data_IF_052478383295
#
_entry.id   IF_052478383295
#
_cell.length_a   1.000
_cell.length_b   1.000
_cell.length_c   1.000
_cell.angle_alpha   90.00
_cell.angle_beta   90.00
_cell.angle_gamma   90.00
#
_symmetry.space_group_name_H-M   'P 1'
#
loop_
_entity.id
_entity.type
_entity.pdbx_description
1 polymer ?
#
# COMPACT_ATOMS: atom_id res chain seq x y z
N UNK A 1 4.01 -52.14 -79.85
CA UNK A 1 3.94 -51.42 -80.78
C UNK A 1 4.87 -50.00 -81.05
N UNK A 2 5.37 -50.15 -81.84
CA UNK A 2 5.76 -48.58 -82.29
C UNK A 2 6.28 -47.67 -81.62
N UNK A 3 7.39 -46.82 -81.80
CA UNK A 3 8.82 -47.03 -83.12
C UNK A 3 9.06 -45.53 -82.81
N UNK A 4 9.98 -45.39 -83.24
CA UNK A 4 10.78 -43.63 -83.79
C UNK A 4 11.06 -42.15 -83.11
N UNK A 5 12.25 -42.26 -82.66
CA UNK A 5 13.19 -41.38 -82.73
C UNK A 5 12.98 -39.90 -83.66
N UNK A 6 13.36 -39.24 -83.17
CA UNK A 6 14.15 -38.12 -83.82
C UNK A 6 13.70 -36.05 -83.64
N UNK A 7 14.91 -35.62 -82.94
CA UNK A 7 15.10 -34.30 -82.22
C UNK A 7 15.05 -33.63 -83.60
N UNK A 8 14.40 -31.66 -83.07
CA UNK A 8 15.02 -30.53 -83.30
C UNK A 8 14.52 -29.58 -83.06
N UNK A 9 15.00 -28.72 -81.75
CA UNK A 9 15.50 -27.64 -82.22
C UNK A 9 14.28 -26.38 -82.52
N UNK A 10 14.64 -25.01 -81.72
CA UNK A 10 14.14 -23.61 -81.89
C UNK A 10 12.90 -23.02 -81.69
N UNK A 11 13.41 -22.15 -80.71
CA UNK A 11 12.74 -20.97 -79.95
C UNK A 11 11.98 -20.11 -81.81
N UNK A 12 10.71 -19.48 -81.99
CA UNK A 12 10.51 -18.07 -81.26
C UNK A 12 9.58 -17.61 -80.91
N UNK A 13 9.19 -16.27 -80.00
CA UNK A 13 9.03 -15.21 -80.56
C UNK A 13 7.39 -14.71 -79.90
N UNK A 14 6.90 -13.94 -79.00
CA UNK A 14 5.55 -13.23 -78.78
C UNK A 14 4.69 -12.88 -79.84
N UNK A 15 3.72 -12.83 -79.27
CA UNK A 15 2.78 -11.14 -79.65
C UNK A 15 2.21 -10.82 -79.12
N UNK A 16 2.08 -8.93 -78.70
CA UNK A 16 1.56 -8.51 -77.49
C UNK A 16 0.30 -8.84 -77.96
N UNK A 17 -0.35 -8.72 -76.47
CA UNK A 17 -1.34 -8.09 -76.65
C UNK A 17 -1.77 -7.61 -74.95
N UNK A 18 -1.96 -6.20 -74.59
CA UNK A 18 -3.37 -5.98 -73.23
C UNK A 18 -4.40 -5.71 -73.61
N UNK A 19 -4.95 -5.27 -72.99
CA UNK A 19 -5.34 -5.50 -71.51
C UNK A 19 -6.40 -6.48 -70.90
N UNK A 20 -6.31 -6.38 -69.27
CA UNK A 20 -7.13 -6.36 -68.49
C UNK A 20 -6.80 -6.82 -67.10
N UNK A 21 -7.74 -5.63 -65.71
CA UNK A 21 -8.28 -6.12 -64.63
C UNK A 21 -6.88 -6.41 -63.65
N UNK A 22 -6.42 -5.05 -63.08
CA UNK A 22 -6.81 -4.75 -61.08
C UNK A 22 -5.82 -5.85 -60.99
N UNK A 23 -4.52 -5.55 -60.43
CA UNK A 23 -4.12 -5.73 -58.92
C UNK A 23 -3.67 -4.60 -58.48
N UNK A 24 -4.24 -4.43 -57.37
CA UNK A 24 -3.82 -3.40 -56.18
C UNK A 24 -2.49 -3.27 -55.53
N UNK A 25 -1.86 -2.62 -55.73
CA UNK A 25 -0.69 -2.47 -55.09
C UNK A 25 -0.68 -1.26 -53.86
N UNK A 26 0.14 -1.76 -52.95
CA UNK A 26 0.39 -1.08 -51.60
C UNK A 26 1.09 0.16 -51.84
N UNK A 27 0.70 0.93 -51.69
CA UNK A 27 1.50 2.25 -51.52
C UNK A 27 0.80 2.77 -50.34
N UNK A 28 0.85 2.44 -49.28
CA UNK A 28 0.48 3.74 -48.24
C UNK A 28 1.45 3.23 -46.63
N UNK A 29 2.55 3.41 -46.62
CA UNK A 29 3.62 3.03 -45.31
C UNK A 29 4.40 4.11 -45.73
N UNK A 30 4.42 5.49 -45.12
CA UNK A 30 5.79 6.09 -44.91
C UNK A 30 5.64 7.07 -43.91
N UNK A 31 4.56 7.57 -43.25
CA UNK A 31 4.13 8.57 -42.81
C UNK A 31 3.14 8.54 -41.39
N UNK A 32 3.02 7.23 -40.69
CA UNK A 32 2.55 7.55 -39.26
C UNK A 32 3.38 6.82 -38.36
N UNK A 33 4.49 6.08 -37.98
CA UNK A 33 5.62 5.58 -37.19
C UNK A 33 6.06 6.52 -36.41
N UNK A 34 6.51 7.95 -36.62
CA UNK A 34 7.31 9.03 -35.64
C UNK A 34 5.78 9.61 -34.78
N UNK A 35 4.47 9.74 -34.37
CA UNK A 35 3.69 9.87 -34.04
C UNK A 35 3.79 8.90 -32.57
N UNK A 36 4.00 7.78 -32.67
CA UNK A 36 3.28 6.35 -31.62
C UNK A 36 4.87 6.54 -30.43
N UNK A 37 6.06 7.19 -31.01
CA UNK A 37 7.13 7.17 -29.69
C UNK A 37 7.36 8.40 -29.78
N UNK A 38 6.46 9.78 -29.57
CA UNK A 38 5.98 11.12 -28.66
C UNK A 38 5.56 10.80 -27.57
N UNK A 39 4.59 9.56 -27.49
CA UNK A 39 3.42 9.45 -26.35
C UNK A 39 4.23 9.12 -25.21
N UNK A 40 5.13 8.35 -25.70
CA UNK A 40 5.43 6.99 -24.70
C UNK A 40 6.79 7.87 -23.73
N UNK A 41 6.96 8.98 -23.88
CA UNK A 41 8.34 9.71 -23.27
C UNK A 41 7.63 10.69 -21.95
N UNK A 42 6.55 10.53 -21.84
CA UNK A 42 5.95 11.55 -21.24
C UNK A 42 4.94 11.11 -19.97
N UNK A 43 5.20 9.67 -19.39
CA UNK A 43 5.06 8.91 -18.32
C UNK A 43 6.11 8.88 -17.38
N UNK A 44 7.17 9.96 -16.50
CA UNK A 44 7.82 10.09 -15.67
C UNK A 44 7.59 11.24 -15.21
N UNK A 45 6.51 11.77 -14.78
CA UNK A 45 6.62 12.52 -13.43
C UNK A 45 5.90 11.40 -12.58
N UNK A 46 6.74 10.57 -12.11
CA UNK A 46 6.64 9.87 -10.71
C UNK A 46 5.85 10.98 -9.76
N UNK A 47 4.47 10.59 -9.72
CA UNK A 47 3.80 11.64 -8.51
C UNK A 47 5.26 11.66 -7.49
N UNK A 48 6.03 12.68 -7.13
CA UNK A 48 6.66 12.82 -5.67
C UNK A 48 5.48 13.10 -4.87
N UNK A 49 4.82 12.08 -3.93
CA UNK A 49 3.80 11.66 -3.17
C UNK A 49 4.16 12.80 -2.50
N UNK A 50 4.01 14.13 -2.44
CA UNK A 50 3.52 15.17 -1.75
C UNK A 50 3.08 14.68 -0.39
N UNK A 51 3.63 14.17 0.69
CA UNK A 51 3.34 13.43 2.14
C UNK A 51 1.82 14.26 2.52
N UNK A 52 0.35 13.76 1.83
CA UNK A 52 -0.91 14.40 2.35
C UNK A 52 -0.54 14.95 3.41
N UNK A 53 -0.86 16.03 3.66
CA UNK A 53 -0.61 16.72 5.24
C UNK A 53 -1.55 15.84 6.00
N UNK A 54 -0.47 15.45 6.98
CA UNK A 54 -1.19 14.29 8.38
C UNK A 54 -1.77 15.04 9.23
N UNK A 55 -1.41 16.20 9.34
CA UNK A 55 -2.14 16.92 11.17
C UNK A 55 -3.36 17.06 10.92
N UNK A 56 -4.22 16.35 9.85
CA UNK A 56 -5.51 16.37 9.56
C UNK A 56 -6.04 15.08 10.25
N UNK A 57 -4.98 14.22 10.58
CA UNK A 57 -5.27 12.63 11.48
C UNK A 57 -5.06 12.70 12.81
N UNK A 58 -4.46 14.33 13.20
CA UNK A 58 -4.47 14.45 14.92
C UNK A 58 -5.55 14.36 15.85
N UNK A 59 -5.42 13.58 16.65
CA UNK A 59 -6.52 13.50 17.53
C UNK A 59 -6.71 11.40 17.90
N UNK A 60 -7.78 11.54 18.81
CA UNK A 60 -8.18 10.22 19.62
C UNK A 60 -8.25 9.25 18.53
N UNK A 61 -7.80 8.43 18.78
CA UNK A 61 -7.85 7.09 18.31
C UNK A 61 -8.28 5.94 18.66
N UNK A 62 -8.74 4.77 18.51
CA UNK A 62 -9.04 3.15 19.32
C UNK A 62 -8.70 2.02 18.41
N UNK A 63 -7.81 1.65 18.89
CA UNK A 63 -7.51 0.45 18.52
C UNK A 63 -8.68 -0.72 17.84
N UNK A 64 -8.85 -0.85 16.99
CA UNK A 64 -9.76 -1.92 16.59
C UNK A 64 -9.36 -3.25 16.00
N UNK A 65 -8.40 -3.58 15.15
CA UNK A 65 -7.99 -4.44 15.09
C UNK A 65 -6.37 -4.53 15.00
N UNK A 66 -5.55 -5.19 14.60
CA UNK A 66 -4.07 -5.54 14.51
C UNK A 66 -3.96 -6.55 13.97
N UNK A 67 -3.15 -6.97 13.01
CA UNK A 67 -2.47 -8.08 12.23
C UNK A 67 -0.86 -7.77 11.90
N UNK A 68 -0.20 -8.95 12.18
CA UNK A 68 0.92 -9.07 12.51
C UNK A 68 1.45 -10.31 11.86
N UNK A 69 2.74 -11.00 11.58
CA UNK A 69 3.31 -12.00 10.57
C UNK A 69 3.86 -12.71 11.83
N UNK A 70 4.15 -12.07 12.79
CA UNK A 70 4.32 -12.41 14.25
C UNK A 70 4.19 -12.18 15.05
N UNK A 71 2.39 -13.36 15.59
CA UNK A 71 1.27 -13.12 16.36
C UNK A 71 1.76 -12.76 17.78
N UNK A 72 2.88 -13.35 18.09
CA UNK A 72 3.52 -13.09 20.00
C UNK A 72 3.39 -11.51 19.85
N UNK A 73 4.11 -10.99 18.71
CA UNK A 73 3.98 -9.32 19.09
C UNK A 73 2.78 -8.64 19.62
N UNK A 74 1.99 -8.90 18.91
CA UNK A 74 0.55 -8.30 19.66
C UNK A 74 -0.29 -9.43 20.15
N UNK A 75 0.02 -10.58 20.84
CA UNK A 75 -0.79 -11.05 21.80
C UNK A 75 -0.41 -10.07 23.09
N UNK A 76 -1.29 -10.58 24.02
CA UNK A 76 -1.63 -9.95 25.65
C UNK A 76 0.07 -10.19 26.37
N UNK A 77 0.44 -9.58 26.83
CA UNK A 77 2.31 -9.44 27.22
C UNK A 77 3.21 -8.88 26.26
N UNK A 78 2.78 -8.91 24.31
CA UNK A 78 3.89 -8.43 23.42
C UNK A 78 3.52 -6.90 23.61
N UNK A 79 4.93 -6.62 23.15
CA UNK A 79 5.20 -5.07 22.94
C UNK A 79 3.88 -4.37 21.86
N UNK A 80 3.19 -4.91 21.21
CA UNK A 80 2.51 -4.55 20.05
C UNK A 80 0.57 -5.03 20.21
N UNK A 81 0.76 -5.06 21.80
CA UNK A 81 -0.71 -5.19 22.35
C UNK A 81 -1.26 -3.50 22.58
N UNK A 82 -1.64 -3.28 21.61
CA UNK A 82 -1.57 -1.89 21.63
C UNK A 82 -2.87 -1.21 21.46
N UNK A 83 -3.43 -0.30 23.03
CA UNK A 83 -5.03 0.31 23.06
C UNK A 83 -4.48 1.80 22.80
N UNK A 84 -4.30 2.41 21.80
CA UNK A 84 -4.20 3.50 21.36
C UNK A 84 -5.15 4.56 22.01
N UNK A 85 -4.67 5.94 22.21
CA UNK A 85 -5.81 7.03 22.53
C UNK A 85 -5.54 8.25 21.85
N UNK A 86 -4.34 8.42 21.48
CA UNK A 86 -4.00 9.79 20.82
C UNK A 86 -2.71 9.81 19.89
N UNK A 87 -2.95 10.30 18.40
CA UNK A 87 -1.80 10.15 17.69
C UNK A 87 -1.70 11.80 17.67
N UNK A 88 -0.60 12.47 17.70
CA UNK A 88 -0.37 13.94 17.33
C UNK A 88 0.61 13.77 15.88
N UNK A 89 0.40 14.15 14.53
CA UNK A 89 1.24 14.61 13.68
C UNK A 89 1.55 16.24 13.46
N UNK A 90 2.63 16.34 14.48
CA UNK A 90 3.45 17.65 14.07
C UNK A 90 4.18 17.84 12.78
N UNK A 91 3.12 18.33 11.66
CA UNK A 91 4.45 18.72 10.37
C UNK A 91 5.16 19.81 10.39
N UNK A 92 5.32 20.77 11.52
CA UNK A 92 5.82 21.91 11.74
C UNK A 92 7.14 21.04 12.33
N UNK A 93 7.28 20.71 12.87
CA UNK A 93 8.25 19.78 13.74
C UNK A 93 9.31 18.58 13.32
N UNK A 94 8.23 17.65 12.07
CA UNK A 94 8.21 16.48 11.91
C UNK A 94 8.27 15.84 12.66
N UNK A 95 7.65 15.62 12.97
CA UNK A 95 7.38 14.75 14.64
C UNK A 95 6.56 13.99 14.80
N UNK A 96 5.73 12.49 15.33
CA UNK A 96 4.42 11.98 15.63
C UNK A 96 5.02 11.68 17.02
N UNK A 97 3.21 12.36 17.41
CA UNK A 97 3.38 11.21 19.12
C UNK A 97 2.52 10.51 19.21
N UNK A 98 2.76 9.51 19.63
CA UNK A 98 1.70 8.19 20.47
C UNK A 98 1.15 8.13 21.97
N UNK A 99 0.16 8.56 22.21
CA UNK A 99 -0.37 8.08 23.33
C UNK A 99 -1.33 6.84 23.76
N UNK A 100 -0.51 5.55 24.06
CA UNK A 100 -1.06 4.44 24.28
C UNK A 100 -1.57 3.62 25.42
N UNK A 101 -1.67 2.60 25.50
CA UNK A 101 -1.90 1.47 26.90
C UNK A 101 -0.99 -0.12 25.85
N UNK A 102 -0.11 -0.28 26.85
CA UNK A 102 -0.04 -2.04 26.35
C UNK A 102 -0.50 -2.82 27.72
N UNK A 103 -1.14 -3.66 27.60
CA UNK A 103 -1.20 -4.74 28.72
C UNK A 103 -0.40 -5.95 28.97
N UNK A 104 0.33 -6.10 30.15
CA UNK A 104 0.90 -7.08 30.76
C UNK A 104 0.09 -7.44 32.27
N UNK A 105 0.07 -8.81 32.24
CA UNK A 105 -0.90 -9.34 33.17
C UNK A 105 -1.72 -9.28 33.63
N UNK A 106 -2.71 -8.50 32.87
CA UNK A 106 -3.81 -7.56 33.15
C UNK A 106 -3.99 -6.19 33.37
N UNK A 107 -2.49 -5.87 33.99
CA UNK A 107 -2.43 -4.44 34.01
C UNK A 107 -1.53 -3.54 32.87
N UNK A 108 -2.84 -2.07 32.72
CA UNK A 108 -3.15 -1.44 31.77
C UNK A 108 -1.17 -0.18 32.05
N UNK A 109 -0.70 -0.55 31.44
CA UNK A 109 1.16 0.66 31.42
C UNK A 109 0.84 1.41 30.19
N UNK A 110 0.86 2.81 30.82
CA UNK A 110 0.43 4.09 29.18
C UNK A 110 1.82 4.42 29.16
N UNK A 111 1.91 4.66 27.95
CA UNK A 111 3.23 4.67 26.69
C UNK A 111 2.80 5.98 26.28
N UNK A 112 3.90 7.01 26.35
CA UNK A 112 4.00 8.10 25.33
C UNK A 112 5.49 7.88 24.67
N UNK A 113 5.01 7.78 23.22
CA UNK A 113 6.26 7.82 22.44
C UNK A 113 6.10 8.57 21.44
N UNK A 114 7.19 9.20 20.43
CA UNK A 114 7.61 9.83 19.32
C UNK A 114 8.13 9.43 18.85
N UNK A 115 8.43 9.52 17.22
CA UNK A 115 9.41 9.57 15.78
C UNK A 115 9.65 10.74 15.18
N UNK A 116 10.81 10.54 14.62
CA UNK A 116 10.95 11.32 13.37
C UNK A 116 10.16 11.54 11.91
N UNK A 117 9.53 12.56 11.35
CA UNK A 117 9.55 12.18 10.30
C UNK A 117 10.34 12.25 8.95
N UNK A 118 10.74 11.20 8.22
CA UNK A 118 11.73 10.48 7.08
C UNK A 118 10.93 10.75 6.17
N UNK A 119 11.58 10.56 4.81
CA UNK A 119 11.12 10.51 3.37
C UNK A 119 10.03 9.61 3.25
N UNK A 120 9.62 8.89 3.76
CA UNK A 120 8.28 7.84 3.37
C UNK A 120 7.78 7.40 4.53
N UNK A 121 8.22 7.12 5.83
CA UNK A 121 7.52 6.87 7.05
C UNK A 121 8.25 7.89 8.49
N UNK A 122 7.51 7.40 9.72
CA UNK A 122 8.07 8.13 10.61
C UNK A 122 8.74 6.62 11.22
N UNK A 123 10.08 7.71 11.74
CA UNK A 123 11.37 6.54 12.55
C UNK A 123 10.72 6.47 14.12
N UNK A 124 10.39 5.57 14.73
CA UNK A 124 10.13 5.44 16.18
C UNK A 124 11.11 4.49 17.00
N UNK A 125 11.55 4.98 18.41
CA UNK A 125 12.23 4.11 19.00
C UNK A 125 11.41 3.35 20.35
N UNK A 126 10.76 2.24 20.05
CA UNK A 126 9.66 2.04 20.89
C UNK A 126 9.73 0.01 20.40
N UNK A 127 10.43 -0.73 21.79
CA UNK A 127 10.28 -2.07 21.39
C UNK A 127 11.27 -2.61 20.27
N UNK A 128 12.15 -1.88 19.85
CA UNK A 128 13.10 -1.58 18.67
C UNK A 128 12.80 -0.69 17.81
N UNK A 129 13.43 -0.69 16.91
CA UNK A 129 13.56 0.40 15.60
C UNK A 129 11.99 -0.34 14.91
N UNK A 130 11.26 1.45 14.48
CA UNK A 130 10.05 1.27 13.87
C UNK A 130 10.09 1.96 12.55
N UNK A 131 9.45 1.92 11.75
CA UNK A 131 9.21 2.41 10.31
C UNK A 131 7.39 2.52 10.28
N UNK A 132 6.99 3.35 10.84
CA UNK A 132 5.44 3.43 10.89
C UNK A 132 4.92 4.35 9.37
N UNK A 133 3.88 4.16 8.99
CA UNK A 133 3.28 4.82 7.65
C UNK A 133 1.29 4.65 7.94
N UNK A 134 1.07 5.86 7.53
CA UNK A 134 0.08 6.24 6.91
C UNK A 134 -0.61 5.30 6.17
N UNK A 135 -0.91 4.46 5.72
CA UNK A 135 -1.42 3.49 4.49
C UNK A 135 -3.13 4.48 4.10
N UNK A 136 -3.78 4.90 4.46
CA UNK A 136 -5.13 5.13 4.85
C UNK A 136 -5.91 5.98 5.95
N UNK A 137 -6.78 6.67 5.66
CA UNK A 137 -7.73 7.27 6.70
C UNK A 137 -8.11 8.53 6.27
N UNK A 138 -9.28 9.00 6.53
CA UNK A 138 -10.53 10.11 7.33
C UNK A 138 -10.79 10.44 8.26
N UNK A 139 -11.95 11.11 8.70
CA UNK A 139 -12.38 11.52 10.13
C UNK A 139 -12.72 9.97 10.62
N UNK A 140 -12.77 9.23 10.55
CA UNK A 140 -13.49 8.16 11.03
C UNK A 140 -13.08 6.56 11.28
N UNK A 141 -11.67 6.79 10.70
CA UNK A 141 -10.72 5.50 10.14
C UNK A 141 -8.88 5.94 10.37
N UNK A 142 -8.17 5.56 10.69
CA UNK A 142 -6.99 5.13 9.85
C UNK A 142 -6.41 3.56 9.60
N UNK A 143 -5.83 3.36 8.69
CA UNK A 143 -4.98 2.21 8.08
C UNK A 143 -4.12 2.38 8.19
N UNK A 144 -2.96 1.59 9.10
CA UNK A 144 -1.53 2.07 9.47
C UNK A 144 -0.48 0.84 9.38
N UNK A 145 0.73 0.97 8.71
CA UNK A 145 1.84 -0.01 8.59
C UNK A 145 2.70 0.27 9.91
N UNK A 146 3.27 -0.91 10.48
CA UNK A 146 4.78 -0.46 11.10
C UNK A 146 5.54 -1.78 10.80
N UNK A 147 6.86 -1.40 10.36
CA UNK A 147 7.74 -2.55 10.39
C UNK A 147 8.96 -2.36 12.15
N UNK A 148 8.62 -3.21 12.07
CA UNK A 148 9.37 -3.58 13.50
C UNK A 148 10.98 -4.49 13.60
N UNK A 149 12.00 -3.69 13.89
CA UNK A 149 13.04 -4.45 13.91
C UNK A 149 13.81 -4.63 15.35
N UNK A 150 13.33 -5.64 16.59
CA UNK A 150 14.03 -5.73 17.37
C UNK A 150 15.02 -5.97 17.85
N UNK A 151 15.55 -6.17 19.52
CA UNK A 151 17.52 -5.88 20.13
C UNK A 151 17.45 -7.28 19.47
N UNK A 152 17.27 -8.24 18.58
CA UNK A 152 17.62 -9.52 18.06
C UNK A 152 17.84 -9.43 16.33
N UNK A 153 17.10 -8.09 16.29
CA UNK A 153 17.05 -7.96 14.71
C UNK A 153 16.11 -9.20 13.73
N UNK A 154 15.18 -9.50 14.75
CA UNK A 154 13.71 -10.04 13.72
C UNK A 154 12.85 -8.95 13.59
N UNK A 155 12.99 -9.19 12.45
CA UNK A 155 11.76 -8.28 11.61
C UNK A 155 10.66 -8.67 12.40
N UNK A 156 9.81 -8.09 12.43
CA UNK A 156 8.07 -7.89 12.23
C UNK A 156 6.84 -6.99 11.70
N UNK A 157 6.70 -7.51 10.54
CA UNK A 157 5.68 -6.66 10.03
C UNK A 157 4.03 -6.15 10.31
N UNK A 158 3.49 -4.91 10.66
CA UNK A 158 1.90 -5.04 11.57
C UNK A 158 1.31 -4.17 10.72
N UNK A 159 0.06 -4.69 10.62
CA UNK A 159 -1.22 -3.45 9.89
C UNK A 159 -1.96 -3.22 10.82
N UNK A 160 -2.40 -1.67 11.64
CA UNK A 160 -3.45 -1.63 12.57
C UNK A 160 -4.64 -1.28 11.84
N UNK A 161 -6.06 -1.43 12.02
CA UNK A 161 -6.97 -0.29 12.27
C UNK A 161 -7.63 0.51 13.15
N UNK A 162 -7.43 1.81 13.04
CA UNK A 162 -7.75 2.75 13.99
C UNK A 162 -9.00 3.29 13.53
N UNK A 163 -9.85 3.42 14.48
CA UNK A 163 -11.36 4.14 14.81
C UNK A 163 -11.30 5.21 15.09
N UNK A 164 -12.08 6.31 15.19
CA UNK A 164 -11.98 7.56 15.88
C UNK A 164 -13.59 7.47 17.29
N UNK A 165 -13.80 6.41 17.01
CA UNK A 165 -14.74 5.40 18.05
C UNK A 165 -14.19 3.89 18.45
N UNK A 166 -15.53 3.23 18.89
CA UNK A 166 -15.49 1.99 18.95
C UNK A 166 -16.29 1.10 17.94
N UNK A 167 -16.61 1.79 16.73
CA UNK A 167 -16.93 0.59 15.55
C UNK A 167 -16.28 1.76 14.34
N UNK A 168 -16.06 0.68 13.51
CA UNK A 168 -15.67 1.33 11.67
C UNK A 168 -17.12 0.63 10.95
N UNK A 169 -17.08 1.43 9.90
CA UNK A 169 -17.77 1.13 8.80
C UNK A 169 -16.70 -0.17 8.40
N UNK A 170 -17.71 -1.00 7.94
CA UNK A 170 -17.27 -2.81 7.09
C UNK A 170 -16.88 -2.53 6.17
N UNK A 171 -16.79 -1.52 5.55
CA UNK A 171 -16.06 -0.71 3.84
C UNK A 171 -14.72 -1.13 4.60
N UNK A 172 -14.13 0.08 5.64
CA UNK A 172 -13.12 0.37 6.32
C UNK A 172 -12.13 -0.88 6.97
N UNK A 173 -13.19 -1.73 7.44
CA UNK A 173 -12.64 -3.16 7.67
C UNK A 173 -12.20 -4.06 6.32
N UNK A 174 -12.52 -3.96 5.60
CA UNK A 174 -12.41 -4.59 4.10
C UNK A 174 -11.24 -4.31 3.46
N UNK A 175 -10.75 -2.64 3.95
CA UNK A 175 -9.78 -2.10 3.51
C UNK A 175 -8.93 -2.40 4.21
N UNK A 176 -8.85 -2.81 5.62
CA UNK A 176 -8.15 -3.11 6.69
C UNK A 176 -7.20 -4.54 6.12
N UNK A 177 -8.01 -5.67 6.14
CA UNK A 177 -8.12 -7.32 5.11
C UNK A 177 -7.15 -7.08 4.04
N UNK A 178 -7.75 -6.10 2.67
CA UNK A 178 -6.72 -6.02 1.79
C UNK A 178 -5.62 -5.56 2.20
N UNK A 179 -5.40 -4.62 3.30
CA UNK A 179 -3.93 -3.75 3.19
C UNK A 179 -3.40 -5.24 4.38
N UNK A 180 -3.75 -6.17 4.88
CA UNK A 180 -3.42 -7.26 5.81
C UNK A 180 -2.86 -8.18 4.33
N UNK A 181 -3.65 -8.57 3.49
CA UNK A 181 -3.35 -8.98 2.82
C UNK A 181 -2.04 -8.91 1.77
N UNK A 182 -2.28 -8.00 1.26
CA UNK A 182 -0.98 -7.11 0.09
C UNK A 182 0.09 -7.02 0.98
N UNK A 183 0.10 -7.43 2.14
CA UNK A 183 1.23 -7.49 3.07
C UNK A 183 1.66 -8.96 3.07
N UNK A 184 1.19 -10.15 2.92
CA UNK A 184 1.30 -11.10 2.87
C UNK A 184 0.98 -11.71 4.59
N UNK A 185 0.40 -11.09 5.58
CA UNK A 185 0.19 -11.32 6.68
C UNK A 185 -1.04 -12.51 6.65
N UNK A 186 -1.02 -13.22 7.34
CA UNK A 186 -1.97 -14.70 7.64
C UNK A 186 -3.30 -13.94 8.19
N UNK A 187 -4.53 -13.87 7.76
CA UNK A 187 -5.33 -13.19 8.31
C UNK A 187 -5.86 -13.47 9.41
N UNK A 188 -5.68 -14.97 9.93
CA UNK A 188 -5.63 -15.74 11.34
C UNK A 188 -4.85 -15.39 12.19
N UNK A 189 -3.97 -14.31 11.91
CA UNK A 189 -3.24 -13.36 12.71
C UNK A 189 -4.40 -12.49 12.67
N UNK A 190 -5.18 -11.65 12.79
CA UNK A 190 -6.07 -10.82 12.89
C UNK A 190 -6.04 -10.62 14.05
N UNK A 191 -6.16 -10.08 15.31
CA UNK A 191 -6.56 -9.77 16.98
C UNK A 191 -8.05 -8.69 16.58
N UNK A 192 -8.97 -9.06 17.35
CA UNK A 192 -9.77 -7.58 17.64
C UNK A 192 -9.28 -7.29 19.26
N UNK A 193 -9.43 -5.94 19.04
CA UNK A 193 -8.73 -5.12 20.57
C UNK A 193 -9.57 -4.34 21.21
N UNK A 194 -11.04 -4.12 20.33
CA UNK A 194 -12.13 -2.81 21.13
C UNK A 194 -12.92 -3.64 21.84
N UNK A 195 -13.17 -5.19 22.05
CA UNK A 195 -13.63 -5.67 22.58
C UNK A 195 -13.07 -5.78 23.95
N UNK A 196 -11.84 -5.88 24.27
CA UNK A 196 -10.86 -6.33 25.23
C UNK A 196 -10.10 -5.28 25.66
N UNK A 197 -10.73 -4.00 25.12
CA UNK A 197 -10.04 -2.66 25.78
C UNK A 197 -10.51 -2.48 26.95
N UNK A 198 -9.99 -2.49 28.22
CA UNK A 198 -10.47 -2.18 29.77
C UNK A 198 -9.28 -1.16 29.95
N UNK A 199 -8.24 -0.50 29.56
CA UNK A 199 -7.76 0.42 29.42
C UNK A 199 -8.51 2.10 29.99
N UNK A 200 -7.67 2.56 30.66
CA UNK A 200 -8.87 4.16 30.81
C UNK A 200 -9.04 5.07 29.99
N UNK A 201 -10.34 5.51 29.96
CA UNK A 201 -10.49 6.31 28.88
C UNK A 201 -9.86 8.09 29.21
N UNK A 202 -9.08 8.52 28.19
CA UNK A 202 -8.41 9.65 28.37
C UNK A 202 -9.10 10.35 29.23
N UNK A 203 -8.99 11.26 30.62
CA UNK A 203 -9.49 11.92 31.22
C UNK A 203 -9.74 12.96 30.48
N UNK A 204 -11.21 13.54 29.83
CA UNK A 204 -11.63 15.26 29.79
C UNK A 204 -10.92 15.86 30.90
N UNK A 205 -9.97 16.58 30.46
CA UNK A 205 -9.79 17.54 31.12
C UNK A 205 -11.01 18.62 31.71
N UNK A 206 -12.00 18.18 33.03
CA UNK A 206 -13.04 18.86 33.07
C UNK A 206 -12.51 20.19 33.76
N UNK A 207 -12.31 21.30 32.89
CA UNK A 207 -11.99 22.81 33.24
C UNK A 207 -13.32 23.15 33.87
N UNK A 208 -12.58 23.27 35.64
CA UNK A 208 -13.77 23.76 36.06
C UNK A 208 -13.29 25.34 35.79
N UNK A 209 -14.00 25.78 35.76
CA UNK A 209 -13.73 27.27 35.22
C UNK A 209 -14.40 27.58 36.90
N UNK A 210 -13.53 27.72 38.09
CA UNK A 210 -13.73 28.22 38.81
C UNK A 210 -14.25 29.87 39.30
#
# INVERSE_FOLDING_TARGET
>A
MQGIKVAAVLHPLEPLGHPQLLQKDHRVNKMKALLCSLILGLLVASQGDAQKDTSQFTGRWLTQYIAADNVEKITEGGPFHIFMRYIEFDEENGTVHFHFYIKKNGECIEKHVSGLKEETHYAIDYAGSNEFQLISGDKDYLIVRDLNVDADGKETELVGLLGAGGNVDPKHEEEFRNAVREKGIPEENIQNFIDHDDCPEERKLVTVVV
#
